data_IF_952760926081
#
_entry.id   IF_952760926081
#
_cell.length_a   1.000
_cell.length_b   1.000
_cell.length_c   1.000
_cell.angle_alpha   90.00
_cell.angle_beta   90.00
_cell.angle_gamma   90.00
#
_symmetry.space_group_name_H-M   'P 1'
#
loop_
_entity.id
_entity.type
_entity.pdbx_description
1 polymer ?
#
# COMPACT_ATOMS: atom_id res chain seq x y z
N UNK A 1 -34.97 -15.30 -9.86
CA UNK A 1 -33.45 -15.33 -9.97
C UNK A 1 -33.13 -16.59 -8.97
N UNK A 2 -32.65 -17.81 -9.73
CA UNK A 2 -32.47 -18.70 -9.10
C UNK A 2 -31.73 -19.11 -7.56
N UNK A 3 -32.30 -20.12 -7.00
CA UNK A 3 -31.58 -19.62 -5.07
C UNK A 3 -30.27 -20.15 -6.01
N UNK A 4 -29.41 -19.64 -4.75
CA UNK A 4 -27.97 -20.00 -4.86
C UNK A 4 -27.23 -21.28 -4.39
N UNK A 5 -27.74 -22.32 -4.20
CA UNK A 5 -27.62 -23.36 -3.29
C UNK A 5 -26.56 -24.14 -3.98
N UNK A 6 -25.98 -24.18 -4.93
CA UNK A 6 -24.72 -25.12 -5.96
C UNK A 6 -24.04 -24.14 -5.98
N UNK A 7 -23.86 -22.84 -5.42
CA UNK A 7 -22.57 -22.22 -5.89
C UNK A 7 -21.38 -22.11 -5.08
N UNK A 8 -19.95 -22.45 -5.32
CA UNK A 8 -18.92 -22.45 -4.70
C UNK A 8 -18.62 -21.06 -4.12
N UNK A 9 -18.15 -20.92 -2.85
CA UNK A 9 -17.44 -19.12 -2.73
C UNK A 9 -16.17 -19.04 -3.22
N UNK A 10 -15.91 -18.34 -3.74
CA UNK A 10 -14.74 -17.75 -4.54
C UNK A 10 -13.80 -17.84 -3.45
N UNK A 11 -13.65 -17.68 -1.95
CA UNK A 11 -12.32 -17.52 -1.48
C UNK A 11 -12.39 -19.02 -0.65
N UNK A 12 -13.29 -19.40 -0.07
CA UNK A 12 -13.34 -20.86 1.01
C UNK A 12 -13.55 -21.70 0.25
N UNK A 13 -14.67 -22.00 -1.29
CA UNK A 13 -14.98 -23.21 -2.15
C UNK A 13 -15.86 -23.91 -1.40
N UNK A 14 -16.49 -23.42 -0.52
CA UNK A 14 -17.14 -24.06 0.57
C UNK A 14 -19.11 -23.17 -0.23
N UNK A 15 -19.99 -24.44 -0.25
CA UNK A 15 -21.16 -23.95 -0.46
C UNK A 15 -21.97 -22.93 0.51
N UNK A 16 -22.96 -22.66 -0.26
CA UNK A 16 -23.87 -21.57 1.17
C UNK A 16 -24.94 -22.44 1.70
N UNK A 17 -24.94 -23.07 2.66
CA UNK A 17 -26.07 -23.25 3.81
C UNK A 17 -26.73 -22.47 4.04
N UNK A 18 -26.71 -20.97 3.76
CA UNK A 18 -27.91 -20.13 4.38
C UNK A 18 -27.84 -19.63 5.52
N UNK A 19 -26.97 -19.65 6.43
CA UNK A 19 -26.24 -18.90 7.07
C UNK A 19 -25.77 -17.58 6.97
N UNK A 20 -25.00 -17.76 6.03
CA UNK A 20 -24.13 -16.29 5.83
C UNK A 20 -25.01 -15.80 4.51
N UNK A 21 -24.66 -14.14 4.54
CA UNK A 21 -24.95 -13.58 3.81
C UNK A 21 -24.43 -13.87 2.42
N UNK A 22 -25.01 -14.25 1.04
CA UNK A 22 -24.32 -14.28 -0.12
C UNK A 22 -24.40 -12.86 -0.89
N UNK A 23 -22.85 -12.55 -1.81
CA UNK A 23 -22.52 -11.82 -2.31
C UNK A 23 -22.18 -12.42 -3.68
N UNK A 24 -23.01 -11.63 -4.87
CA UNK A 24 -22.99 -12.01 -6.04
C UNK A 24 -21.80 -10.68 -6.73
N UNK A 25 -20.65 -11.21 -7.52
CA UNK A 25 -20.28 -9.72 -8.05
C UNK A 25 -20.66 -9.27 -9.64
N UNK A 26 -20.97 -8.30 -9.42
CA UNK A 26 -21.53 -7.41 -10.48
C UNK A 26 -20.86 -7.98 -12.05
N UNK A 27 -19.52 -8.18 -12.32
CA UNK A 27 -18.65 -8.11 -13.59
C UNK A 27 -18.81 -9.65 -13.76
N UNK A 28 -17.93 -10.50 -13.00
CA UNK A 28 -17.82 -11.69 -13.18
C UNK A 28 -19.02 -12.84 -12.97
N UNK A 29 -19.95 -12.58 -12.38
CA UNK A 29 -21.23 -13.29 -11.68
C UNK A 29 -20.93 -14.00 -10.79
N UNK A 30 -19.70 -14.30 -10.38
CA UNK A 30 -19.14 -14.99 -9.27
C UNK A 30 -19.40 -14.44 -7.63
N UNK A 31 -20.15 -15.76 -6.66
CA UNK A 31 -20.43 -15.69 -5.57
C UNK A 31 -19.46 -15.97 -4.56
N UNK A 32 -19.99 -14.88 -3.51
CA UNK A 32 -19.13 -15.64 -1.96
C UNK A 32 -19.77 -15.06 -0.90
N UNK A 33 -19.38 -15.59 0.40
CA UNK A 33 -19.97 -15.13 1.48
C UNK A 33 -19.54 -14.10 2.04
N UNK A 34 -20.35 -12.98 2.91
CA UNK A 34 -19.86 -11.54 3.29
C UNK A 34 -18.94 -11.95 4.02
N UNK A 35 -18.77 -12.68 4.43
CA UNK A 35 -17.50 -12.71 5.92
C UNK A 35 -16.11 -13.20 5.33
N UNK A 36 -16.38 -14.07 4.05
CA UNK A 36 -15.05 -14.17 3.29
C UNK A 36 -14.58 -12.87 2.14
N UNK A 37 -15.65 -12.26 1.89
CA UNK A 37 -15.07 -11.20 1.36
C UNK A 37 -14.70 -9.78 2.10
N UNK A 38 -14.58 -10.12 3.66
CA UNK A 38 -14.51 -9.23 4.65
C UNK A 38 -15.50 -8.11 4.52
N UNK A 39 -16.72 -8.33 4.30
CA UNK A 39 -17.80 -7.06 3.96
C UNK A 39 -18.63 -7.19 5.37
N UNK A 40 -18.27 -6.69 5.92
CA UNK A 40 -18.93 -6.30 7.82
C UNK A 40 -20.23 -5.10 7.83
N UNK A 41 -21.36 -5.35 8.22
CA UNK A 41 -22.41 -4.28 8.38
C UNK A 41 -23.35 -3.97 7.66
N UNK A 42 -23.64 -5.05 6.44
CA UNK A 42 -24.64 -5.17 5.23
C UNK A 42 -25.99 -5.43 5.98
N UNK A 43 -26.73 -4.58 5.60
CA UNK A 43 -28.06 -4.97 6.30
C UNK A 43 -28.58 -5.91 5.15
N UNK A 44 -30.40 -6.58 6.24
CA UNK A 44 -30.54 -7.96 5.96
C UNK A 44 -30.81 -7.75 4.47
N UNK A 45 -31.11 -7.09 3.74
CA UNK A 45 -31.48 -7.16 2.18
C UNK A 45 -30.23 -7.23 1.40
N UNK A 46 -29.08 -7.79 1.65
CA UNK A 46 -27.77 -8.00 0.95
C UNK A 46 -27.92 -8.21 -0.67
N UNK A 47 -29.16 -8.68 -1.17
CA UNK A 47 -29.52 -8.97 -2.58
C UNK A 47 -29.25 -7.44 -3.16
N UNK A 48 -29.60 -6.56 -2.71
CA UNK A 48 -29.45 -5.04 -3.32
C UNK A 48 -27.98 -4.49 -3.43
N UNK A 49 -27.08 -4.64 -2.94
CA UNK A 49 -25.88 -4.30 -2.76
C UNK A 49 -25.18 -4.52 -4.23
N UNK A 50 -25.12 -3.59 -4.79
CA UNK A 50 -24.13 -3.51 -6.10
C UNK A 50 -22.60 -4.00 -5.90
N UNK A 51 -21.81 -5.08 -5.36
CA UNK A 51 -20.68 -5.60 -5.23
C UNK A 51 -20.06 -5.99 -6.08
N UNK A 52 -18.58 -6.09 -6.23
CA UNK A 52 -17.86 -6.20 -7.33
C UNK A 52 -16.28 -6.44 -6.54
N UNK A 53 -15.54 -7.98 -6.89
CA UNK A 53 -14.96 -8.58 -6.22
C UNK A 53 -13.36 -7.84 -6.59
N UNK A 54 -12.69 -8.20 -5.38
CA UNK A 54 -11.31 -7.69 -5.71
C UNK A 54 -10.18 -7.64 -7.04
N UNK A 55 -10.07 -9.26 -7.93
CA UNK A 55 -10.23 -9.36 -8.96
C UNK A 55 -10.95 -8.36 -10.11
N UNK A 56 -11.89 -8.38 -9.95
CA UNK A 56 -12.56 -7.44 -11.38
C UNK A 56 -12.58 -6.10 -10.85
N UNK A 57 -12.62 -5.83 -9.56
CA UNK A 57 -11.92 -4.38 -9.21
C UNK A 57 -10.85 -3.63 -9.64
N UNK A 58 -9.96 -5.20 -10.03
CA UNK A 58 -8.60 -4.34 -10.28
C UNK A 58 -8.22 -4.66 -12.24
N UNK A 59 -9.45 -5.35 -12.69
CA UNK A 59 -9.24 -5.43 -13.91
C UNK A 59 -10.11 -3.78 -14.08
N UNK A 60 -10.95 -3.63 -13.53
CA UNK A 60 -12.05 -2.15 -13.80
C UNK A 60 -10.85 -1.36 -13.42
N UNK A 61 -10.32 -0.94 -12.51
CA UNK A 61 -8.62 -0.05 -12.80
C UNK A 61 -7.78 -0.19 -13.39
N UNK A 62 -7.47 -1.09 -14.34
CA UNK A 62 -6.48 -0.98 -15.57
C UNK A 62 -7.17 -0.33 -16.77
N UNK A 63 -9.01 -1.17 -16.69
CA UNK A 63 -9.26 -0.23 -17.54
C UNK A 63 -9.74 1.24 -18.05
N UNK A 64 -9.95 1.67 -16.74
CA UNK A 64 -10.06 3.16 -16.44
C UNK A 64 -8.67 3.84 -16.87
N UNK A 65 -7.60 3.24 -16.35
CA UNK A 65 -6.66 3.87 -16.39
C UNK A 65 -5.79 3.97 -18.14
N UNK A 66 -6.06 2.68 -18.79
CA UNK A 66 -5.84 2.83 -20.15
C UNK A 66 -6.89 3.79 -20.66
N UNK A 67 -7.94 4.27 -20.31
CA UNK A 67 -8.89 5.05 -20.99
C UNK A 67 -8.73 6.42 -20.43
N UNK A 68 -8.06 7.04 -19.73
CA UNK A 68 -7.15 8.18 -18.94
C UNK A 68 -5.81 8.52 -19.86
N UNK A 69 -4.91 7.40 -20.36
CA UNK A 69 -3.53 7.42 -21.03
C UNK A 69 -4.20 7.41 -22.64
N UNK A 70 -5.19 6.73 -22.91
CA UNK A 70 -5.75 7.00 -24.08
C UNK A 70 -6.16 8.40 -24.09
N UNK A 71 -7.01 9.31 -23.43
CA UNK A 71 -7.40 10.65 -23.12
C UNK A 71 -6.15 11.52 -23.73
N UNK A 72 -5.08 10.99 -22.82
CA UNK A 72 -3.53 12.30 -23.19
C UNK A 72 -3.45 11.91 -24.93
N UNK A 73 -3.37 10.24 -25.14
CA UNK A 73 -2.43 10.55 -26.41
C UNK A 73 -3.53 11.33 -27.65
N UNK A 74 -4.89 11.52 -27.14
CA UNK A 74 -5.82 12.21 -27.96
C UNK A 74 -5.81 13.36 -28.36
N UNK A 75 -5.48 14.07 -26.95
CA UNK A 75 -5.09 15.12 -26.51
C UNK A 75 -3.39 15.55 -27.59
N UNK A 76 -2.77 14.79 -27.35
CA UNK A 76 -1.20 15.08 -27.78
C UNK A 76 -1.34 15.04 -29.06
N UNK A 77 -1.93 14.52 -30.02
CA UNK A 77 -2.30 14.15 -31.27
C UNK A 77 -3.06 15.54 -31.87
N UNK A 78 -4.24 16.18 -30.59
CA UNK A 78 -4.38 17.30 -31.40
C UNK A 78 -3.28 18.42 -31.11
N UNK A 79 -2.57 17.95 -30.29
CA UNK A 79 -1.79 19.49 -30.31
C UNK A 79 -0.93 19.66 -31.26
N UNK A 80 0.20 18.37 -31.68
CA UNK A 80 0.54 18.16 -32.53
C UNK A 80 0.22 18.30 -33.88
N UNK A 81 -1.29 18.46 -34.14
CA UNK A 81 -1.96 18.61 -35.81
C UNK A 81 -2.13 20.27 -35.43
N UNK A 82 -1.92 21.18 -34.75
CA UNK A 82 -2.17 22.16 -34.14
C UNK A 82 -0.80 22.80 -34.77
N UNK A 83 0.43 22.49 -33.93
CA UNK A 83 1.91 22.62 -34.16
C UNK A 83 2.20 22.28 -35.77
N UNK A 84 1.51 21.41 -36.29
CA UNK A 84 2.16 20.95 -37.81
C UNK A 84 1.25 22.08 -38.77
N UNK A 85 -0.19 22.68 -38.34
CA UNK A 85 -0.41 23.81 -38.96
C UNK A 85 0.47 25.04 -39.02
N UNK A 86 1.51 25.70 -37.97
CA UNK A 86 1.75 26.17 -38.08
C UNK A 86 3.69 26.22 -38.31
N UNK A 87 3.66 24.84 -38.86
CA UNK A 87 5.09 24.88 -39.78
C UNK A 87 4.44 25.25 -41.00
N UNK A 88 5.58 25.58 -41.91
CA UNK A 88 5.27 26.30 -43.55
C UNK A 88 5.72 25.30 -44.45
N UNK A 89 5.39 24.20 -44.22
CA UNK A 89 5.24 23.55 -45.35
C UNK A 89 5.36 23.46 -46.84
N UNK A 90 5.98 22.81 -47.78
CA UNK A 90 5.31 22.91 -49.36
C UNK A 90 3.89 22.61 -49.27
N UNK A 91 2.90 23.00 -49.86
CA UNK A 91 1.98 22.76 -50.33
C UNK A 91 1.37 21.74 -50.51
N UNK A 92 2.63 20.86 -51.18
CA UNK A 92 1.92 19.20 -51.59
C UNK A 92 2.09 18.20 -50.54
N UNK A 93 2.89 18.79 -49.44
CA UNK A 93 3.13 17.71 -47.92
C UNK A 93 2.46 18.34 -47.20
N UNK A 94 2.35 19.68 -47.16
CA UNK A 94 0.57 20.07 -46.05
C UNK A 94 -0.20 19.14 -46.32
N UNK A 95 -0.63 19.10 -48.30
CA UNK A 95 -1.91 18.00 -47.99
C UNK A 95 -1.56 16.53 -47.87
N UNK A 96 -0.31 16.31 -48.13
CA UNK A 96 -0.06 14.71 -47.74
C UNK A 96 -0.34 14.33 -46.29
N UNK A 97 0.37 15.16 -45.54
CA UNK A 97 0.83 15.39 -44.06
C UNK A 97 -1.33 15.34 -43.36
N UNK A 98 -1.96 16.39 -44.00
CA UNK A 98 -3.36 16.65 -43.51
C UNK A 98 -4.26 15.57 -43.72
N UNK A 99 -4.19 14.48 -44.87
CA UNK A 99 -4.77 13.81 -45.39
C UNK A 99 -4.75 12.77 -44.65
N UNK A 100 -2.92 12.33 -44.08
CA UNK A 100 -3.07 11.02 -43.26
C UNK A 100 -3.40 10.78 -42.05
N UNK A 101 -3.61 12.26 -41.73
CA UNK A 101 -3.67 12.13 -39.45
C UNK A 101 -5.19 11.97 -39.63
N UNK A 102 -6.18 12.23 -40.27
CA UNK A 102 -7.22 11.61 -39.65
C UNK A 102 -7.40 9.93 -39.79
N UNK A 103 -6.63 9.25 -40.38
CA UNK A 103 -6.61 7.98 -41.01
C UNK A 103 -5.73 7.47 -39.58
N UNK A 104 -5.01 7.59 -39.18
CA UNK A 104 -3.98 7.29 -37.87
C UNK A 104 -4.69 7.56 -36.49
N UNK A 105 -5.73 8.75 -36.31
CA UNK A 105 -6.62 8.67 -35.02
C UNK A 105 -7.57 8.16 -35.22
N UNK A 106 -8.40 7.96 -36.62
CA UNK A 106 -9.41 6.65 -36.54
C UNK A 106 -8.87 5.21 -36.37
N UNK A 107 -7.46 4.93 -37.03
CA UNK A 107 -7.05 3.79 -36.83
C UNK A 107 -6.72 3.55 -35.23
N UNK A 108 -6.11 4.59 -34.06
CA UNK A 108 -5.53 4.29 -32.85
C UNK A 108 -6.88 3.97 -32.26
N UNK A 109 -8.28 5.13 -32.33
CA UNK A 109 -9.67 4.93 -31.75
C UNK A 109 -9.80 3.57 -32.12
N UNK A 110 -10.08 3.03 -33.30
CA UNK A 110 -10.28 1.80 -33.61
C UNK A 110 -9.94 0.52 -32.73
N UNK A 111 -8.81 0.60 -33.14
CA UNK A 111 -7.72 -0.54 -32.44
C UNK A 111 -8.17 -0.22 -30.55
N UNK A 112 -8.40 0.63 -29.87
CA UNK A 112 -8.22 1.05 -28.41
C UNK A 112 -10.39 0.17 -28.62
N UNK A 113 -10.79 1.11 -29.29
CA UNK A 113 -12.66 0.33 -28.84
C UNK A 113 -12.72 -1.17 -29.40
N UNK A 114 -11.64 -1.44 -30.24
CA UNK A 114 -11.64 -3.53 -30.55
C UNK A 114 -11.33 -4.01 -28.71
N UNK A 115 -9.94 -3.53 -28.61
CA UNK A 115 -9.30 -3.93 -27.61
C UNK A 115 -10.06 -3.86 -26.32
N UNK A 116 -11.07 -3.05 -26.05
CA UNK A 116 -11.77 -2.58 -24.76
C UNK A 116 -12.90 -3.52 -25.01
N UNK A 117 -13.49 -3.76 -26.08
CA UNK A 117 -14.40 -4.51 -26.67
C UNK A 117 -14.49 -5.82 -26.30
N UNK A 118 -13.21 -6.47 -26.66
CA UNK A 118 -12.80 -7.80 -26.39
C UNK A 118 -12.08 -8.32 -24.89
N UNK A 119 -12.05 -7.31 -24.24
CA UNK A 119 -11.50 -7.33 -22.39
C UNK A 119 -12.99 -7.09 -22.26
N UNK A 120 -14.15 -6.26 -22.70
CA UNK A 120 -15.63 -6.03 -21.79
C UNK A 120 -16.86 -6.96 -22.44
N UNK A 121 -16.38 -8.78 -23.29
CA UNK A 121 -17.55 -9.40 -23.61
C UNK A 121 -18.17 -9.48 -22.08
N UNK A 122 -19.61 -8.55 -22.45
CA UNK A 122 -20.96 -9.42 -21.85
C UNK A 122 -20.68 -8.31 -20.47
N UNK A 123 -20.80 -7.08 -20.28
CA UNK A 123 -21.51 -6.26 -19.39
C UNK A 123 -22.33 -5.28 -19.90
N UNK A 124 -23.18 -5.12 -20.95
CA UNK A 124 -23.93 -4.07 -20.84
C UNK A 124 -25.41 -4.22 -20.51
N UNK A 125 -26.11 -3.40 -20.37
CA UNK A 125 -27.23 -2.75 -19.46
C UNK A 125 -26.99 -2.60 -17.87
N UNK A 126 -26.53 -1.65 -17.09
CA UNK A 126 -27.13 -0.89 -15.88
C UNK A 126 -26.30 0.13 -15.91
N UNK A 127 -26.85 2.01 -16.46
CA UNK A 127 -26.12 2.83 -16.77
C UNK A 127 -25.48 3.33 -15.06
N UNK A 128 -24.60 2.74 -14.37
CA UNK A 128 -23.92 3.21 -13.24
C UNK A 128 -22.62 3.80 -13.87
N UNK A 129 -22.19 4.72 -13.04
CA UNK A 129 -20.73 5.84 -13.18
C UNK A 129 -19.71 5.00 -12.53
N UNK A 130 -19.10 4.35 -12.90
CA UNK A 130 -18.03 3.34 -12.30
C UNK A 130 -17.11 4.28 -11.58
N UNK A 131 -17.07 5.57 -11.40
CA UNK A 131 -15.77 6.62 -11.11
C UNK A 131 -16.45 6.65 -9.72
N UNK A 132 -18.00 6.59 -9.70
CA UNK A 132 -18.42 6.73 -8.48
C UNK A 132 -18.75 5.24 -7.36
N UNK A 133 -18.52 4.35 -8.24
CA UNK A 133 -18.45 3.36 -6.95
C UNK A 133 -16.70 2.95 -7.25
N UNK A 134 -15.76 3.27 -7.45
CA UNK A 134 -14.33 3.04 -6.85
C UNK A 134 -14.35 4.39 -6.16
N UNK A 135 -14.97 5.56 -6.27
CA UNK A 135 -14.76 6.36 -5.25
C UNK A 135 -15.05 6.54 -3.79
N UNK A 136 -16.49 5.56 -3.28
CA UNK A 136 -16.71 5.24 -2.49
C UNK A 136 -16.10 4.26 -1.42
N UNK A 137 -15.30 2.98 -2.45
CA UNK A 137 -14.84 2.41 -1.69
C UNK A 137 -13.18 2.67 -0.75
N UNK A 138 -13.21 4.45 -1.51
CA UNK A 138 -11.96 4.69 -0.72
C UNK A 138 -11.86 5.88 0.54
N UNK A 139 -12.72 5.66 1.26
CA UNK A 139 -13.63 6.58 2.57
C UNK A 139 -13.24 6.14 3.92
N UNK A 140 -12.21 4.91 3.84
CA UNK A 140 -11.02 4.69 5.17
C UNK A 140 -9.70 5.31 5.40
N UNK A 141 -9.70 6.53 4.94
CA UNK A 141 -8.07 6.82 5.03
C UNK A 141 -7.78 6.78 6.32
N UNK A 142 -7.15 5.28 7.01
CA UNK A 142 -6.54 5.68 8.36
C UNK A 142 -5.61 6.78 8.38
N UNK A 143 -6.27 7.36 8.73
CA UNK A 143 -5.37 9.10 9.37
C UNK A 143 -3.92 8.33 10.29
N UNK A 144 -3.28 8.25 9.55
CA UNK A 144 -1.61 7.93 10.87
C UNK A 144 -1.80 9.38 11.38
N UNK A 145 -2.50 9.21 12.46
CA UNK A 145 -2.62 9.81 14.01
C UNK A 145 -1.25 9.67 14.11
N UNK A 146 -0.26 10.79 14.54
CA UNK A 146 1.00 11.13 14.94
C UNK A 146 0.82 10.53 16.46
N UNK A 147 1.10 9.16 16.58
CA UNK A 147 1.12 8.63 18.03
C UNK A 147 2.14 8.68 18.58
N UNK A 148 1.92 9.55 19.89
CA UNK A 148 2.98 9.72 21.18
C UNK A 148 2.67 8.59 21.83
N UNK A 149 3.66 7.69 21.62
CA UNK A 149 3.36 6.29 22.20
C UNK A 149 4.14 6.00 23.65
N UNK A 150 4.03 6.10 24.26
CA UNK A 150 5.06 5.29 25.66
C UNK A 150 5.10 3.88 25.78
N UNK A 151 6.05 3.30 25.73
CA UNK A 151 6.00 1.77 26.18
C UNK A 151 6.78 1.92 27.79
N UNK A 152 6.08 0.81 28.44
CA UNK A 152 6.60 1.18 29.91
C UNK A 152 6.36 -0.65 30.45
N UNK A 153 7.71 -0.84 31.07
CA UNK A 153 7.97 -2.50 31.38
C UNK A 153 8.79 -2.19 32.53
N UNK A 154 7.76 -3.60 33.26
CA UNK A 154 8.04 -3.61 35.47
C UNK A 154 9.82 -3.91 34.93
N UNK A 155 10.69 -3.36 35.80
CA UNK A 155 11.73 -3.88 36.82
C UNK A 155 11.50 -5.24 36.93
N UNK A 156 11.39 -6.00 36.70
CA UNK A 156 11.10 -7.63 37.31
C UNK A 156 9.49 -7.92 37.09
N UNK A 157 9.22 -9.11 37.82
CA UNK A 157 8.18 -10.06 38.00
C UNK A 157 6.76 -9.22 38.49
N UNK A 158 6.44 -8.20 38.02
CA UNK A 158 5.40 -7.60 38.35
C UNK A 158 4.59 -7.87 37.55
N UNK A 159 3.08 -8.35 37.90
CA UNK A 159 1.96 -8.76 37.30
C UNK A 159 1.26 -7.26 36.53
N UNK A 160 1.25 -7.21 35.08
CA UNK A 160 0.53 -6.17 34.47
C UNK A 160 -0.70 -5.16 35.08
N UNK A 161 -1.33 -6.02 35.55
CA UNK A 161 -2.74 -5.58 36.20
C UNK A 161 -2.35 -4.21 37.57
N UNK A 162 -1.27 -4.89 38.17
CA UNK A 162 -0.82 -4.12 39.05
C UNK A 162 0.25 -2.68 38.72
N UNK A 163 0.88 -3.10 37.60
CA UNK A 163 1.63 -1.48 37.01
C UNK A 163 0.98 -0.52 36.45
N UNK A 164 -0.54 -1.08 35.85
CA UNK A 164 -1.43 -0.20 35.17
C UNK A 164 -2.06 0.51 36.53
N UNK A 165 -2.30 0.10 37.58
CA UNK A 165 -2.70 1.08 38.73
C UNK A 165 -2.12 2.03 38.81
N UNK A 166 -0.57 1.52 39.27
CA UNK A 166 0.41 2.42 39.48
C UNK A 166 0.66 3.49 38.63
N UNK A 167 0.64 3.09 37.40
CA UNK A 167 1.00 3.90 35.97
C UNK A 167 -0.38 5.45 36.23
N UNK A 168 -1.08 4.41 36.49
CA UNK A 168 -2.47 5.56 36.30
C UNK A 168 -2.56 6.41 37.40
N UNK A 169 -2.06 5.86 38.84
CA UNK A 169 -2.01 6.76 40.01
C UNK A 169 -0.74 7.95 39.72
N UNK A 170 0.47 7.53 39.09
CA UNK A 170 1.44 8.47 38.51
C UNK A 170 1.05 9.83 37.58
N UNK A 171 0.46 8.67 36.28
CA UNK A 171 -0.26 9.82 35.26
C UNK A 171 -1.52 10.34 35.82
N UNK A 172 -2.05 10.73 36.52
CA UNK A 172 -3.61 11.11 36.83
C UNK A 172 -3.74 12.47 36.33
N UNK A 173 -2.57 13.37 36.37
CA UNK A 173 -2.93 14.69 35.99
C UNK A 173 -2.53 14.90 34.31
N UNK A 174 -2.34 13.46 34.00
CA UNK A 174 -1.89 13.69 31.79
C UNK A 174 -3.22 12.33 31.54
N UNK A 175 -3.95 13.17 30.48
CA UNK A 175 -4.67 12.67 29.63
C UNK A 175 -4.63 11.57 28.51
N UNK A 176 -4.54 10.61 28.79
CA UNK A 176 -4.24 9.04 28.01
C UNK A 176 -5.22 9.07 27.27
N UNK A 177 -5.22 9.20 26.00
CA UNK A 177 -6.29 8.66 24.82
C UNK A 177 -6.47 7.26 24.73
N UNK A 178 -5.38 6.26 24.65
CA UNK A 178 -5.94 4.44 24.82
C UNK A 178 -4.50 3.98 25.31
N UNK A 179 -4.81 3.43 25.86
CA UNK A 179 -3.96 2.05 26.51
C UNK A 179 -4.43 0.71 26.25
N UNK A 180 -3.13 -0.12 26.15
CA UNK A 180 -2.87 -1.24 25.92
C UNK A 180 -1.96 -1.97 26.40
N UNK A 181 -2.42 -3.65 26.69
CA UNK A 181 -1.23 -4.10 27.13
C UNK A 181 -0.58 -5.29 25.81
N UNK A 182 0.55 -4.85 26.05
CA UNK A 182 1.06 -6.22 24.75
C UNK A 182 1.25 -7.63 25.53
N UNK A 183 1.69 -8.46 24.61
CA UNK A 183 1.58 -10.12 25.06
C UNK A 183 2.65 -10.04 25.72
N UNK A 184 3.48 -9.79 25.34
CA UNK A 184 4.82 -9.56 26.98
C UNK A 184 4.77 -8.49 28.29
N UNK A 185 3.31 -8.54 28.53
CA UNK A 185 2.62 -8.02 29.51
C UNK A 185 2.88 -6.51 29.61
N UNK A 186 3.62 -5.86 28.88
CA UNK A 186 4.27 -4.26 28.68
C UNK A 186 3.11 -3.52 28.47
N UNK A 187 2.91 -2.39 28.98
CA UNK A 187 1.55 -1.24 28.82
C UNK A 187 2.15 -0.21 27.57
N UNK A 188 1.19 -0.27 26.52
CA UNK A 188 1.33 1.41 25.85
C UNK A 188 0.49 2.04 25.68
N UNK A 189 0.85 3.73 26.03
CA UNK A 189 -0.09 4.53 26.35
C UNK A 189 0.49 5.54 24.99
N UNK A 190 -1.26 5.43 24.53
CA UNK A 190 -1.12 7.15 23.59
C UNK A 190 -1.17 7.98 24.63
N UNK A 191 -0.69 9.50 24.15
CA UNK A 191 -0.42 10.61 24.60
C UNK A 191 -1.29 11.25 23.53
N UNK A 192 -1.50 12.42 23.66
CA UNK A 192 -2.39 13.82 23.19
C UNK A 192 -0.91 14.49 22.20
N UNK A 193 -0.39 14.53 23.02
CA UNK A 193 1.45 15.85 22.84
C UNK A 193 2.57 14.50 23.00
N UNK A 194 3.25 15.29 21.77
CA UNK A 194 4.77 15.21 22.47
C UNK A 194 5.30 16.15 23.95
N UNK A 195 5.25 16.81 24.59
CA UNK A 195 4.94 18.05 25.64
C UNK A 195 4.61 16.64 26.56
N UNK A 196 3.13 16.13 26.54
CA UNK A 196 2.72 15.56 27.55
C UNK A 196 3.15 14.01 28.05
N UNK A 197 4.14 13.54 26.52
CA UNK A 197 4.84 12.37 26.52
C UNK A 197 6.53 12.79 27.62
N UNK A 198 6.43 13.68 27.04
CA UNK A 198 8.50 13.85 27.76
C UNK A 198 8.05 14.00 29.22
N UNK A 199 6.82 14.64 29.78
CA UNK A 199 6.44 14.88 31.04
C UNK A 199 5.89 13.64 31.46
N UNK A 200 5.24 12.61 31.28
CA UNK A 200 4.92 11.60 31.21
C UNK A 200 6.11 10.77 31.61
N UNK A 201 6.98 10.57 30.52
CA UNK A 201 8.39 9.99 30.48
C UNK A 201 9.24 10.25 32.06
N UNK A 202 9.10 11.70 32.09
CA UNK A 202 10.07 12.32 33.21
C UNK A 202 9.83 11.90 34.69
N UNK A 203 8.27 11.35 34.93
CA UNK A 203 7.68 11.56 36.20
C UNK A 203 7.61 10.28 36.25
N UNK A 204 7.32 8.81 35.19
CA UNK A 204 7.74 7.33 35.58
C UNK A 204 9.02 6.86 35.57
N UNK A 205 9.99 8.25 35.31
CA UNK A 205 11.76 7.80 35.37
C UNK A 205 11.69 8.20 36.47
N UNK A 206 10.97 8.69 37.74
CA UNK A 206 11.54 9.14 39.12
C UNK A 206 11.25 7.34 39.72
N UNK A 207 10.24 7.05 39.79
CA UNK A 207 9.76 5.43 40.27
C UNK A 207 10.94 4.76 40.46
N UNK A 208 11.66 4.30 39.57
CA UNK A 208 13.02 3.63 39.36
C UNK A 208 12.53 2.42 38.98
N UNK A 209 11.21 2.07 39.42
CA UNK A 209 10.68 0.16 39.42
C UNK A 209 10.27 0.09 38.02
N UNK A 210 10.14 0.92 36.81
CA UNK A 210 9.86 1.01 35.61
C UNK A 210 10.88 1.49 34.61
N UNK A 211 11.12 0.59 33.23
CA UNK A 211 11.84 1.15 32.10
C UNK A 211 10.82 1.29 31.46
N UNK A 212 11.11 2.70 31.23
CA UNK A 212 10.23 3.65 30.15
C UNK A 212 10.52 3.39 28.44
N UNK A 213 10.36 3.88 28.15
CA UNK A 213 10.77 3.75 25.95
C UNK A 213 10.15 4.39 25.38
N UNK A 214 10.50 5.36 24.91
CA UNK A 214 9.64 5.78 23.81
C UNK A 214 9.09 5.19 22.69
N UNK A 215 7.89 4.97 21.72
CA UNK A 215 7.09 3.84 20.82
C UNK A 215 8.42 4.05 19.52
N UNK A 216 9.10 3.17 19.49
CA UNK A 216 10.14 2.77 18.30
C UNK A 216 9.48 2.92 17.21
N UNK A 217 9.72 4.54 16.31
CA UNK A 217 9.11 4.31 14.77
C UNK A 217 10.05 3.58 14.03
N UNK A 218 9.44 3.33 13.47
CA UNK A 218 10.02 2.13 12.03
C UNK A 218 10.66 3.08 10.96
N UNK A 219 12.02 3.50 10.68
CA UNK A 219 12.18 4.35 9.87
C UNK A 219 12.03 3.61 8.39
N UNK A 220 11.68 4.18 7.76
CA UNK A 220 11.10 4.00 6.02
C UNK A 220 12.44 2.94 5.21
N UNK A 221 11.71 1.84 4.79
CA UNK A 221 12.43 0.81 3.96
C UNK A 221 11.87 0.64 3.12
N UNK A 222 12.75 1.04 1.93
CA UNK A 222 12.66 1.55 0.62
C UNK A 222 13.75 0.25 -0.23
N UNK A 223 13.48 -0.37 -1.36
CA UNK A 223 13.89 -1.29 -2.47
C UNK A 223 14.27 -0.45 -3.67
N UNK A 224 15.65 -0.35 -3.69
CA UNK A 224 16.10 -0.02 -5.14
C UNK A 224 16.79 -1.55 -6.33
N UNK A 225 15.99 -1.75 -7.15
CA UNK A 225 16.12 -2.55 -7.97
C UNK A 225 17.16 -2.18 -9.39
N UNK A 226 17.95 -3.69 -9.57
CA UNK A 226 18.19 -3.78 -10.74
C UNK A 226 19.93 -2.84 -10.60
N UNK A 227 20.50 -2.59 -9.76
CA UNK A 227 21.32 -2.01 -9.33
C UNK A 227 22.77 -2.58 -9.87
N UNK A 228 23.81 -2.41 -10.49
CA UNK A 228 25.18 -3.30 -10.67
C UNK A 228 26.01 -3.80 -9.70
N UNK A 229 26.31 -4.75 -9.27
CA UNK A 229 27.14 -4.71 -7.82
C UNK A 229 28.24 -3.86 -7.74
N UNK A 230 27.99 -3.19 -6.88
CA UNK A 230 29.10 -2.39 -6.28
C UNK A 230 30.01 -3.27 -5.49
N UNK A 231 31.37 -3.00 -5.21
CA UNK A 231 31.88 -3.87 -4.21
C UNK A 231 32.33 -2.67 -3.19
N UNK A 232 32.08 -1.59 -3.11
CA UNK A 232 31.48 -0.84 -1.40
C UNK A 232 30.33 -0.59 -1.91
N UNK A 233 30.10 -0.39 -0.38
CA UNK A 233 28.37 -0.27 0.35
C UNK A 233 28.75 1.41 0.59
N UNK A 234 29.31 2.08 1.00
CA UNK A 234 30.12 3.33 1.52
C UNK A 234 29.72 4.31 0.12
N UNK A 235 30.58 3.93 -0.63
CA UNK A 235 30.62 4.52 -2.09
C UNK A 235 29.12 4.78 -2.60
N UNK A 236 28.28 3.64 -2.73
CA UNK A 236 26.90 3.32 -2.99
C UNK A 236 25.96 4.37 -2.30
N UNK A 237 25.88 4.74 -1.33
CA UNK A 237 25.77 5.55 0.10
C UNK A 237 26.05 7.34 -0.27
N UNK A 238 27.35 7.44 -0.76
CA UNK A 238 27.56 8.70 -1.16
C UNK A 238 27.18 9.15 -2.37
N UNK A 239 27.54 7.74 -3.37
CA UNK A 239 26.61 8.14 -4.79
C UNK A 239 24.94 8.60 -4.71
N UNK A 240 24.31 7.91 -3.86
CA UNK A 240 22.59 8.27 -4.08
C UNK A 240 22.54 9.58 -3.41
N UNK A 241 23.93 10.15 -2.02
CA UNK A 241 23.94 11.46 -1.56
C UNK A 241 23.96 12.59 -2.59
N UNK A 242 25.05 12.19 -3.35
CA UNK A 242 25.33 13.23 -3.99
C UNK A 242 24.61 13.62 -5.25
N UNK A 243 24.42 12.23 -6.16
CA UNK A 243 23.38 12.55 -7.41
C UNK A 243 22.33 12.66 -7.57
N UNK A 244 21.34 12.61 -6.37
CA UNK A 244 20.13 13.25 -5.66
C UNK A 244 19.90 14.39 -5.00
N UNK A 245 21.10 15.45 -4.86
CA UNK A 245 21.00 16.37 -4.18
C UNK A 245 20.41 16.22 -2.73
N UNK A 246 20.71 15.45 -2.07
CA UNK A 246 20.93 14.41 -0.87
C UNK A 246 21.46 15.62 0.30
N UNK A 247 22.39 16.11 0.00
CA UNK A 247 23.63 17.12 1.01
C UNK A 247 22.82 18.12 1.59
N UNK A 248 21.66 18.53 1.38
CA UNK A 248 20.70 19.53 1.84
C UNK A 248 20.14 19.20 3.28
N UNK A 249 20.57 17.57 3.72
CA UNK A 249 19.92 17.31 4.80
C UNK A 249 20.98 16.89 6.00
N UNK A 250 20.86 17.87 6.77
CA UNK A 250 22.19 17.80 7.53
C UNK A 250 21.99 16.33 8.35
N UNK A 251 23.26 15.61 8.49
CA UNK A 251 23.83 14.17 8.87
C UNK A 251 23.34 13.35 7.74
N UNK A 252 22.50 13.53 6.56
CA UNK A 252 22.37 12.69 5.87
C UNK A 252 23.18 11.10 5.24
N UNK A 253 24.94 11.26 5.27
CA UNK A 253 24.91 10.03 5.34
C UNK A 253 24.72 8.79 6.72
N UNK A 254 24.66 9.42 8.00
CA UNK A 254 23.68 8.86 9.16
C UNK A 254 22.78 7.93 8.67
N UNK A 255 21.79 8.66 7.92
CA UNK A 255 20.54 9.05 7.69
C UNK A 255 20.01 7.99 6.94
N UNK A 256 20.77 7.19 5.95
CA UNK A 256 20.85 6.08 5.09
C UNK A 256 21.64 4.90 5.32
N UNK A 257 21.05 3.59 5.12
CA UNK A 257 22.05 2.60 6.27
C UNK A 257 21.36 1.00 4.78
N UNK A 258 22.20 0.66 3.93
CA UNK A 258 21.98 -0.69 3.27
C UNK A 258 21.87 -1.45 4.30
N UNK A 259 20.09 -2.17 4.51
CA UNK A 259 19.90 -2.97 5.32
C UNK A 259 19.94 -4.94 4.58
N UNK A 260 19.76 -5.10 3.57
CA UNK A 260 20.13 -6.13 2.73
C UNK A 260 20.39 -6.11 1.44
N UNK A 261 20.70 -6.67 0.69
CA UNK A 261 21.11 -7.04 -0.81
C UNK A 261 20.46 -8.18 -1.04
N UNK A 262 19.53 -8.41 -2.22
CA UNK A 262 19.43 -9.29 -3.10
C UNK A 262 19.79 -9.70 -4.24
N UNK A 263 20.29 -10.99 -4.58
CA UNK A 263 21.11 -10.79 -5.81
C UNK A 263 19.71 -11.02 -6.97
N UNK A 264 19.63 -10.50 -8.34
CA UNK A 264 19.09 -10.44 -9.38
C UNK A 264 19.70 -11.00 -10.39
N UNK A 265 18.97 -11.16 -11.70
CA UNK A 265 19.22 -11.44 -13.28
C UNK A 265 20.73 -10.60 -13.60
N UNK A 266 21.29 -11.17 -14.55
CA UNK A 266 22.23 -10.26 -14.98
C UNK A 266 23.36 -9.42 -14.36
N UNK A 267 24.02 -10.18 -12.98
CA UNK A 267 24.78 -9.88 -12.29
C UNK A 267 24.65 -8.26 -11.85
N UNK A 268 23.32 -8.16 -11.44
CA UNK A 268 22.77 -6.70 -10.66
C UNK A 268 22.00 -7.44 -9.14
N UNK A 269 22.06 -6.44 -8.55
CA UNK A 269 21.29 -6.54 -7.06
C UNK A 269 20.71 -5.71 -7.05
N UNK A 270 19.72 -6.20 -5.90
CA UNK A 270 18.58 -5.20 -5.48
C UNK A 270 18.76 -4.88 -3.86
N UNK A 271 19.03 -3.55 -3.90
CA UNK A 271 19.56 -3.08 -2.38
C UNK A 271 18.13 -2.92 -1.77
N UNK A 272 17.90 -2.85 -0.35
CA UNK A 272 17.07 -2.50 0.56
C UNK A 272 17.79 -1.74 1.42
N UNK A 273 17.67 -0.34 1.18
CA UNK A 273 18.01 0.88 2.38
C UNK A 273 16.83 1.38 3.44
N UNK A 274 17.74 1.29 4.55
CA UNK A 274 16.60 2.01 5.35
C UNK A 274 17.03 3.23 5.33
N UNK A 275 15.88 4.09 5.43
CA UNK A 275 16.08 5.73 5.56
C UNK A 275 15.18 6.52 6.74
N UNK A 276 16.07 7.55 7.06
CA UNK A 276 14.97 8.01 7.60
C UNK A 276 13.56 8.62 6.63
N UNK A 277 12.78 9.56 7.39
CA UNK A 277 11.75 9.92 6.61
C UNK A 277 11.47 11.34 5.89
N UNK A 278 12.32 11.73 6.34
CA UNK A 278 13.01 13.27 5.36
C UNK A 278 13.67 12.98 4.55
N UNK A 279 14.64 11.53 4.29
CA UNK A 279 15.27 11.44 3.14
C UNK A 279 14.02 10.69 2.22
N UNK A 280 12.98 10.10 2.57
CA UNK A 280 12.07 9.24 2.10
C UNK A 280 11.51 10.18 1.62
N UNK A 281 11.07 11.13 1.99
CA UNK A 281 10.32 12.45 1.55
C UNK A 281 10.96 12.77 0.46
N UNK A 282 12.16 13.31 0.43
CA UNK A 282 12.73 13.99 -1.09
C UNK A 282 12.80 12.89 -2.02
N UNK A 283 13.11 11.45 -1.44
CA UNK A 283 12.73 10.37 -2.93
C UNK A 283 11.35 10.39 -3.24
N UNK A 284 10.78 10.82 -2.41
CA UNK A 284 8.92 10.63 -3.14
C UNK A 284 8.82 11.96 -3.91
N UNK A 285 9.56 12.97 -3.34
CA UNK A 285 9.37 13.92 -4.62
C UNK A 285 9.96 14.05 -5.83
N UNK A 286 11.27 12.93 -5.74
CA UNK A 286 11.81 12.68 -6.92
C UNK A 286 11.22 11.53 -8.09
N UNK A 287 9.79 11.46 -7.44
CA UNK A 287 8.67 10.41 -8.11
C UNK A 287 9.16 9.09 -7.62
N UNK A 288 9.80 8.41 -6.77
CA UNK A 288 10.36 7.51 -6.49
C UNK A 288 11.42 6.93 -7.37
N UNK A 289 12.31 7.75 -7.95
CA UNK A 289 13.45 7.36 -8.56
C UNK A 289 14.56 7.72 -7.88
N UNK A 290 16.10 6.85 -8.23
CA UNK A 290 17.09 7.66 -7.24
C UNK A 290 18.05 7.30 -8.91
N UNK A 291 18.74 8.34 -8.83
CA UNK A 291 19.77 8.42 -10.02
C UNK A 291 21.16 8.08 -9.25
N UNK A 292 21.75 6.74 -10.06
CA UNK A 292 22.95 6.16 -9.63
C UNK A 292 23.69 6.35 -11.10
N UNK A 293 25.56 5.52 -11.00
CA UNK A 293 26.15 5.62 -11.83
C UNK A 293 26.19 5.09 -13.61
N UNK A 294 25.09 4.16 -13.69
CA UNK A 294 25.07 3.44 -15.12
C UNK A 294 22.99 4.00 -15.15
N UNK A 295 22.26 5.06 -14.37
CA UNK A 295 21.55 5.14 -14.89
C UNK A 295 20.28 5.58 -14.15
N UNK A 296 18.82 5.49 -14.03
CA UNK A 296 18.08 6.20 -13.11
C UNK A 296 17.27 4.34 -12.74
N UNK A 297 17.25 4.69 -11.36
CA UNK A 297 16.50 3.27 -10.57
C UNK A 297 15.32 3.78 -9.94
N UNK A 298 14.33 2.46 -10.51
CA UNK A 298 13.00 2.83 -9.90
C UNK A 298 13.34 2.62 -8.07
N UNK A 299 12.61 2.97 -7.24
CA UNK A 299 12.47 2.80 -5.82
C UNK A 299 10.97 2.40 -5.48
N UNK A 300 10.67 0.94 -4.48
CA UNK A 300 9.79 0.69 -4.18
C UNK A 300 9.71 1.05 -2.94
N UNK A 301 8.30 1.04 -2.35
CA UNK A 301 8.31 0.87 -0.51
C UNK A 301 8.87 -0.66 -0.24
N UNK A 302 9.78 -0.77 0.18
CA UNK A 302 9.88 -2.27 1.19
C UNK A 302 9.14 -2.75 2.55
N UNK A 303 8.22 -2.78 2.28
CA UNK A 303 7.13 -3.66 3.16
C UNK A 303 7.19 -4.96 3.50
N UNK A 304 8.03 -5.81 4.30
CA UNK A 304 7.89 -7.15 4.40
C UNK A 304 6.40 -7.74 5.34
N UNK A 305 5.46 -7.79 4.83
CA UNK A 305 4.18 -8.37 5.12
C UNK A 305 4.43 -9.42 5.74
N UNK A 306 4.22 -9.49 7.06
CA UNK A 306 4.55 -10.77 8.08
C UNK A 306 3.72 -12.17 7.67
N UNK A 307 4.07 -12.72 6.58
CA UNK A 307 2.93 -14.01 6.47
C UNK A 307 2.94 -15.18 7.44
N UNK A 308 2.51 -15.32 8.29
CA UNK A 308 2.48 -17.09 8.81
C UNK A 308 2.43 -17.96 7.94
N UNK A 309 3.37 -19.34 7.66
CA UNK A 309 3.59 -19.94 7.44
C UNK A 309 2.46 -20.89 7.89
N UNK A 310 1.96 -21.06 9.33
CA UNK A 310 1.03 -22.29 8.94
C UNK A 310 -0.50 -21.91 8.79
N UNK A 311 -1.31 -21.00 8.58
CA UNK A 311 -2.01 -20.35 7.73
C UNK A 311 -2.32 -19.87 6.64
N UNK A 312 -0.94 -19.09 6.24
CA UNK A 312 -1.06 -18.43 5.52
C UNK A 312 -1.90 -16.98 5.51
N UNK A 313 -2.29 -16.50 6.89
CA UNK A 313 -2.27 -14.80 6.92
C UNK A 313 -1.32 -14.05 7.10
N UNK A 314 -1.49 -13.10 6.96
CA UNK A 314 -1.09 -11.85 7.35
C UNK A 314 -0.89 -11.41 9.27
N UNK A 315 0.38 -11.11 9.25
CA UNK A 315 -0.22 -9.84 10.49
C UNK A 315 0.45 -10.65 11.68
N UNK A 316 0.64 -12.00 11.67
CA UNK A 316 1.36 -12.50 12.77
C UNK A 316 2.42 -13.54 12.45
N UNK A 317 3.80 -14.12 13.86
CA UNK A 317 4.51 -15.55 13.09
C UNK A 317 3.62 -16.84 13.38
N UNK A 318 4.45 -17.43 12.88
CA UNK A 318 4.23 -18.35 13.16
C UNK A 318 3.79 -19.05 14.54
N UNK A 319 4.80 -19.27 15.42
CA UNK A 319 5.01 -19.57 16.60
C UNK A 319 3.90 -18.60 17.51
N UNK A 320 3.32 -17.49 17.29
CA UNK A 320 2.07 -16.85 17.75
C UNK A 320 1.01 -17.39 16.89
N UNK A 321 0.85 -18.20 15.84
CA UNK A 321 -0.02 -18.77 15.16
C UNK A 321 -1.55 -19.26 16.18
N UNK A 322 -2.77 -18.64 15.85
CA UNK A 322 -3.79 -19.46 17.01
C UNK A 322 -3.83 -20.50 16.16
N UNK A 323 -3.92 -20.89 14.86
CA UNK A 323 -4.31 -21.76 13.75
C UNK A 323 -3.30 -23.27 14.09
N UNK A 324 -2.74 -23.09 15.34
CA UNK A 324 -1.41 -24.33 15.74
C UNK A 324 -2.72 -25.38 15.38
N UNK A 325 -2.80 -26.01 14.52
CA UNK A 325 -3.58 -27.48 14.31
C UNK A 325 -2.35 -28.52 15.41
N UNK A 326 -2.95 -28.80 16.30
CA UNK A 326 -2.55 -29.95 16.84
C UNK A 326 -1.99 -31.25 15.97
N UNK A 327 -1.16 -31.49 15.11
CA UNK A 327 -1.01 -32.87 14.82
C UNK A 327 -1.25 -32.76 13.23
N UNK A 328 0.24 -32.09 12.33
CA UNK A 328 0.35 -33.24 11.33
C UNK A 328 1.40 -32.13 11.26
N UNK A 329 2.71 -33.13 11.57
CA UNK A 329 4.20 -32.96 10.43
C UNK A 329 4.33 -33.40 9.59
N UNK A 330 4.80 -32.33 8.82
CA UNK A 330 4.68 -32.00 7.14
C UNK A 330 5.74 -33.07 6.94
N UNK A 331 5.53 -34.11 5.75
CA UNK A 331 6.73 -34.86 5.32
C UNK A 331 7.26 -34.12 4.35
#
# INVERSE_FOLDING_TARGET
>A
MGSPVDELCLVCHERDYGKVKWLRCLKCKLGGHSTCMRMTGLKSNASEVNWVCDPCALVIKSEVHLREEINVMKSDIIEIKNMLKDIRLPENLQNSVMAALPALTDGVTLAVEEAVSAQSGQVEKDGMNWAEVVSRSRKRKRTQKNKNLLIIKAKGSKKAVDMKKEVEELLSDVQIMDSKFTNKGNIVINLESEEKRNAAQNKLHEVGNLIVSNGKRWDPKIMVCNVARNEDKESLIEEIIVRNNLESIDGVMNKIKIVSERPAAGGTVHYVLKCDPEVRARIHGMNDKLKLKWGVHQVYDHYFPLLCYHCLKFGHKSDSCQCKVKGHAPH
#
